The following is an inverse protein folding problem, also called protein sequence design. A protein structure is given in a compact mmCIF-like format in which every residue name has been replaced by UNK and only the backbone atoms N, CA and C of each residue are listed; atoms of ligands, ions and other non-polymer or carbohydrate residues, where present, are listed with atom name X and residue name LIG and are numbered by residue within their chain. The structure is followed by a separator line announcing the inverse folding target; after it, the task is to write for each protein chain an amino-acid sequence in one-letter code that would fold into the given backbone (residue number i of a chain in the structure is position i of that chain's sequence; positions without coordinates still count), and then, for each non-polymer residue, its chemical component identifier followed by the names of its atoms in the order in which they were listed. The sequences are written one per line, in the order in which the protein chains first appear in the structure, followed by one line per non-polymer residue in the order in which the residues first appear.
data_IF_179647835441
#
_entry.id   IF_179647835441
#
_cell.length_a   1.000
_cell.length_b   1.000
_cell.length_c   1.000
_cell.angle_alpha   90.00
_cell.angle_beta   90.00
_cell.angle_gamma   90.00
#
_symmetry.space_group_name_H-M   'P 1'
#
loop_
_entity.id
_entity.type
_entity.pdbx_description
1 polymer ?
#
# COMPACT_ATOMS: atom_id res chain seq x y z
N UNK A 1 -35.12 3.04 14.07
CA UNK A 1 -33.89 4.23 13.42
C UNK A 1 -32.71 3.57 14.37
N UNK A 2 -32.13 2.64 13.89
CA UNK A 2 -31.53 2.16 14.38
C UNK A 2 -30.05 3.65 14.30
N UNK A 3 -29.41 3.75 15.66
CA UNK A 3 -28.44 4.59 15.86
C UNK A 3 -27.27 3.75 14.67
N UNK A 4 -27.00 4.92 13.75
CA UNK A 4 -25.79 4.76 13.14
C UNK A 4 -24.76 4.86 14.24
N UNK A 5 -24.10 3.85 14.72
CA UNK A 5 -23.01 3.96 15.24
C UNK A 5 -21.68 4.24 14.74
N UNK A 6 -21.52 5.89 15.24
CA UNK A 6 -20.26 6.29 14.72
C UNK A 6 -19.29 5.93 15.24
N UNK A 7 -18.33 4.90 14.49
CA UNK A 7 -17.16 4.75 14.95
C UNK A 7 -16.36 5.77 15.62
N UNK A 8 -15.92 5.79 16.79
CA UNK A 8 -14.84 7.10 16.85
C UNK A 8 -13.49 7.19 15.95
N UNK A 9 -13.52 8.13 15.71
CA UNK A 9 -11.93 8.38 14.54
C UNK A 9 -11.11 8.15 15.62
N UNK A 10 -10.32 7.13 14.72
CA UNK A 10 -8.85 7.55 16.13
C UNK A 10 -7.60 8.49 15.06
N UNK A 11 -7.18 9.29 16.64
CA UNK A 11 -6.05 10.05 15.69
C UNK A 11 -4.96 9.35 15.15
N UNK A 12 -4.74 10.50 14.22
CA UNK A 12 -2.99 10.10 13.57
C UNK A 12 -2.07 9.53 14.34
N UNK A 13 -1.99 9.71 15.28
CA UNK A 13 -0.51 9.92 16.11
C UNK A 13 -0.70 8.29 16.71
N UNK A 14 -2.21 7.91 17.26
CA UNK A 14 -2.70 6.72 17.84
C UNK A 14 -2.46 5.39 16.75
N UNK A 15 -3.43 6.05 15.33
CA UNK A 15 -2.91 5.10 13.96
C UNK A 15 -1.71 4.53 13.77
N UNK A 16 -0.51 5.41 14.10
CA UNK A 16 0.66 5.40 13.97
C UNK A 16 1.75 4.14 14.88
N UNK A 17 0.87 4.60 16.21
CA UNK A 17 1.71 3.60 17.28
C UNK A 17 0.90 2.36 16.93
N UNK A 18 -0.36 2.21 16.43
CA UNK A 18 -0.68 1.08 15.83
C UNK A 18 -0.22 0.02 15.32
N UNK A 19 0.59 0.48 14.52
CA UNK A 19 1.23 0.05 13.06
C UNK A 19 2.59 -0.59 13.63
N UNK A 20 2.80 -1.68 14.37
CA UNK A 20 4.67 -2.43 14.44
C UNK A 20 5.39 -2.84 13.69
N UNK A 21 4.78 -2.91 12.37
CA UNK A 21 5.41 -3.18 11.29
C UNK A 21 5.56 -2.57 10.13
N UNK A 22 6.83 -2.06 10.47
CA UNK A 22 7.16 -0.79 9.24
C UNK A 22 7.41 -1.77 7.71
N UNK A 23 7.19 -1.40 7.00
CA UNK A 23 6.96 -1.92 5.31
C UNK A 23 8.54 -1.98 4.62
N UNK A 24 9.06 -2.85 4.33
CA UNK A 24 9.81 -3.69 3.58
C UNK A 24 9.72 -4.37 2.47
N UNK A 25 10.72 -4.49 1.65
CA UNK A 25 10.38 -5.86 0.45
C UNK A 25 10.23 -6.80 0.83
N UNK A 26 10.38 -7.47 1.97
CA UNK A 26 10.22 -8.89 2.57
C UNK A 26 8.77 -9.24 3.35
N UNK A 27 8.37 -7.96 3.73
CA UNK A 27 7.26 -8.03 5.04
C UNK A 27 5.72 -7.88 4.33
N UNK A 28 5.63 -7.55 3.07
CA UNK A 28 4.14 -6.70 2.67
C UNK A 28 2.89 -6.87 2.98
N UNK A 29 2.81 -8.77 2.89
CA UNK A 29 1.66 -9.04 3.62
C UNK A 29 1.38 -9.05 5.18
N UNK A 30 2.31 -9.26 5.93
CA UNK A 30 2.30 -8.92 7.54
C UNK A 30 2.18 -7.33 7.96
N UNK A 31 2.84 -6.60 7.03
CA UNK A 31 1.95 -5.10 7.12
C UNK A 31 0.60 -4.77 6.23
N UNK A 32 0.50 -5.30 5.42
CA UNK A 32 -0.70 -5.04 4.40
C UNK A 32 -2.04 -5.61 5.28
N UNK A 33 -1.80 -6.86 6.50
CA UNK A 33 -2.96 -7.51 7.38
C UNK A 33 -2.95 -6.38 8.25
N UNK A 34 -1.99 -5.97 9.10
CA UNK A 34 -2.17 -4.33 10.12
C UNK A 34 -2.95 -3.44 8.77
N UNK A 35 -2.72 -2.57 8.14
CA UNK A 35 -2.91 -1.54 7.41
C UNK A 35 -4.35 -1.61 7.02
N UNK A 36 -4.46 -2.66 6.16
CA UNK A 36 -6.14 -2.56 5.70
C UNK A 36 -7.19 -2.42 6.77
N UNK A 37 -7.28 -3.29 7.63
CA UNK A 37 -8.65 -3.49 8.37
C UNK A 37 -8.52 -2.04 9.77
N UNK A 38 -7.48 -1.20 9.64
CA UNK A 38 -6.93 -0.12 10.66
C UNK A 38 -7.95 1.00 9.61
N UNK A 39 -7.55 1.42 8.27
CA UNK A 39 -8.07 2.33 7.43
C UNK A 39 -9.74 1.58 7.01
N UNK A 40 -10.07 0.57 7.14
CA UNK A 40 -11.47 -0.41 6.98
C UNK A 40 -12.53 0.86 8.05
N UNK A 41 -11.73 0.77 9.57
CA UNK A 41 -12.31 0.79 10.64
C UNK A 41 -12.85 2.23 10.71
N UNK A 42 -11.52 3.15 9.98
CA UNK A 42 -11.71 4.36 9.79
C UNK A 42 -12.62 5.18 8.59
N UNK A 43 -13.52 4.34 7.94
CA UNK A 43 -13.80 4.80 6.77
C UNK A 43 -13.10 5.46 5.48
N UNK A 44 -11.91 4.59 5.49
CA UNK A 44 -11.24 5.15 4.50
C UNK A 44 -11.36 4.21 3.11
N UNK A 45 -12.46 3.03 3.21
CA UNK A 45 -12.70 2.02 2.06
C UNK A 45 -12.99 2.34 0.67
N UNK A 46 -13.15 3.72 0.74
CA UNK A 46 -13.56 4.20 -0.70
C UNK A 46 -12.86 4.97 -1.13
N UNK A 47 -11.74 5.03 -0.50
CA UNK A 47 -10.21 5.65 -1.22
C UNK A 47 -9.22 4.57 -1.36
N UNK A 48 -9.32 3.32 -0.90
CA UNK A 48 -8.81 2.27 -0.97
C UNK A 48 -9.16 1.74 -2.48
N UNK A 49 -10.79 1.41 -2.48
CA UNK A 49 -11.38 0.97 -3.80
C UNK A 49 -11.46 1.86 -5.11
N UNK A 50 -11.48 2.84 -5.00
CA UNK A 50 -11.31 4.32 -5.67
C UNK A 50 -12.94 4.73 -6.28
N UNK A 51 -13.72 4.49 -5.29
CA UNK A 51 -14.77 4.33 -5.49
C UNK A 51 -15.35 6.08 -4.92
N UNK A 52 -14.38 6.80 -4.34
CA UNK A 52 -14.14 8.01 -4.17
C UNK A 52 -13.49 8.96 -5.18
N UNK A 53 -13.74 9.35 -6.21
CA UNK A 53 -13.21 10.03 -7.17
C UNK A 53 -12.92 11.07 -5.97
N UNK A 54 -11.78 12.27 -6.39
CA UNK A 54 -11.25 13.05 -5.87
C UNK A 54 -12.13 14.37 -7.04
N UNK A 55 -12.61 15.10 -6.14
CA UNK A 55 -13.78 16.30 -6.67
C UNK A 55 -13.44 17.60 -7.50
N UNK A 56 -14.47 17.73 -8.76
CA UNK A 56 -13.66 18.95 -9.69
C UNK A 56 -13.68 20.11 -8.43
N UNK A 57 -11.80 20.63 -8.16
CA UNK A 57 -11.75 21.94 -7.45
C UNK A 57 -12.37 23.11 -7.77
N UNK A 58 -13.29 23.45 -8.69
CA UNK A 58 -14.26 24.36 -9.00
C UNK A 58 -15.36 23.84 -9.44
N UNK A 59 -16.64 24.45 -9.07
CA UNK A 59 -18.06 24.58 -9.38
C UNK A 59 -18.46 25.31 -10.21
N UNK A 60 -19.80 25.24 -10.90
CA UNK A 60 -20.29 26.71 -11.83
C UNK A 60 -21.44 26.62 -10.93
N UNK A 61 -21.56 27.98 -10.21
CA UNK A 61 -23.00 28.06 -9.44
C UNK A 61 -23.87 28.15 -10.42
N UNK A 62 -24.89 28.25 -9.45
CA UNK A 62 -26.88 28.54 -10.64
C UNK A 62 -26.31 29.92 -11.03
N UNK A 63 -25.71 30.76 -10.92
CA UNK A 63 -25.29 31.83 -11.06
C UNK A 63 -24.40 31.94 -12.47
N UNK A 64 -23.89 31.01 -12.61
CA UNK A 64 -23.11 31.03 -14.35
C UNK A 64 -21.88 31.36 -13.76
N UNK A 65 -21.32 31.80 -12.44
CA UNK A 65 -19.88 32.01 -11.56
C UNK A 65 -19.22 30.37 -11.50
N UNK A 66 -17.87 30.72 -11.62
CA UNK A 66 -16.72 29.35 -11.08
C UNK A 66 -16.88 30.55 -9.36
N UNK A 67 -17.31 29.06 -8.92
CA UNK A 67 -16.59 28.78 -7.36
C UNK A 67 -15.67 27.73 -6.75
N UNK A 68 -15.16 28.05 -5.87
CA UNK A 68 -14.07 26.86 -5.46
C UNK A 68 -15.42 25.61 -4.81
N UNK A 69 -15.19 24.61 -5.12
CA UNK A 69 -15.75 23.35 -4.49
C UNK A 69 -15.26 23.12 -2.92
N UNK A 70 -16.22 23.20 -1.73
CA UNK A 70 -15.87 22.73 -0.36
C UNK A 70 -15.78 20.87 -0.06
N UNK A 71 -16.28 20.59 -1.14
CA UNK A 71 -15.93 18.78 -1.01
C UNK A 71 -14.80 18.69 -1.59
N UNK A 72 -14.09 18.81 -2.78
CA UNK A 72 -12.08 18.84 -3.32
C UNK A 72 -11.39 19.25 -1.46
N UNK A 73 -11.98 20.27 -1.17
CA UNK A 73 -10.56 20.32 0.02
C UNK A 73 -11.07 19.30 1.18
N UNK A 74 -12.15 19.21 1.29
CA UNK A 74 -12.88 18.06 2.43
C UNK A 74 -11.77 16.09 1.84
N UNK A 75 -12.09 16.22 0.87
CA UNK A 75 -11.73 15.19 0.31
C UNK A 75 -9.89 15.07 0.12
N UNK A 76 -9.33 15.93 -0.50
CA UNK A 76 -8.11 16.17 -0.25
C UNK A 76 -7.47 16.09 0.60
N UNK A 77 -7.79 16.76 1.88
CA UNK A 77 -7.49 16.99 3.37
C UNK A 77 -7.65 15.31 3.81
N UNK A 78 -8.51 14.76 3.79
CA UNK A 78 -8.28 13.36 3.99
C UNK A 78 -7.85 12.28 3.31
N UNK A 79 -7.42 12.47 2.10
CA UNK A 79 -6.39 11.74 0.77
C UNK A 79 -5.06 11.77 1.74
N UNK A 80 -4.34 13.22 1.88
CA UNK A 80 -3.27 13.79 2.39
C UNK A 80 -3.22 13.32 3.76
N UNK A 81 -3.98 13.41 4.70
CA UNK A 81 -4.21 12.45 6.00
C UNK A 81 -3.59 11.23 5.68
N UNK A 82 -4.52 9.88 4.89
CA UNK A 82 -3.84 8.64 5.21
C UNK A 82 -2.69 8.45 3.79
N UNK A 83 -2.19 9.26 2.80
CA UNK A 83 -1.21 9.15 2.71
C UNK A 83 -0.14 9.79 3.03
N UNK A 84 -0.43 10.72 4.66
CA UNK A 84 0.85 10.85 5.71
C UNK A 84 1.03 9.47 6.50
N UNK A 85 -0.49 9.08 6.54
CA UNK A 85 -0.59 8.10 7.69
C UNK A 85 0.54 6.78 6.87
N UNK A 86 -0.28 6.81 5.60
CA UNK A 86 0.79 5.34 5.23
C UNK A 86 2.37 5.56 5.10
N UNK A 87 2.85 6.96 4.40
CA UNK A 87 4.23 7.31 4.67
C UNK A 87 4.77 6.83 5.88
N UNK A 88 3.92 7.44 7.00
CA UNK A 88 4.75 6.93 8.39
C UNK A 88 5.00 5.49 8.83
N UNK A 89 4.53 4.55 8.12
CA UNK A 89 4.77 3.06 8.51
C UNK A 89 5.58 2.24 7.45
N UNK A 90 5.96 3.61 6.46
CA UNK A 90 7.52 3.08 5.76
C UNK A 90 8.80 3.10 6.24
N UNK A 91 9.52 1.51 5.77
CA UNK A 91 10.65 1.94 6.04
C UNK A 91 11.44 2.92 4.71
N UNK A 92 12.64 3.85 4.56
CA UNK A 92 12.93 4.30 3.75
C UNK A 92 13.52 3.87 2.38
N UNK A 93 13.66 2.51 2.57
CA UNK A 93 13.65 1.65 1.41
C UNK A 93 12.31 1.42 0.54
N UNK A 94 11.16 1.21 1.48
CA UNK A 94 9.71 1.46 0.74
C UNK A 94 9.45 2.97 0.37
N UNK A 95 9.91 3.89 1.22
CA UNK A 95 9.28 5.27 0.74
C UNK A 95 9.87 5.61 -0.29
N UNK A 96 11.37 5.22 -0.48
CA UNK A 96 11.57 5.51 -2.07
C UNK A 96 10.98 5.32 -3.44
N UNK A 97 9.97 4.33 -2.99
CA UNK A 97 9.25 3.64 -4.39
C UNK A 97 7.69 4.99 -4.47
N UNK A 98 7.55 5.53 -3.42
CA UNK A 98 6.37 6.09 -3.64
C UNK A 98 6.66 7.89 -3.36
N UNK A 99 7.69 8.48 -3.33
CA UNK A 99 8.05 9.40 -3.53
C UNK A 99 7.46 10.60 -4.31
N UNK A 100 7.23 9.92 -5.73
CA UNK A 100 6.98 11.04 -6.64
C UNK A 100 5.25 10.80 -6.62
N UNK A 101 4.40 10.17 -5.65
CA UNK A 101 3.30 9.87 -5.61
C UNK A 101 2.76 11.18 -5.14
N UNK A 102 1.39 11.59 -5.48
CA UNK A 102 0.56 12.53 -4.95
C UNK A 102 -0.76 12.53 -3.92
N UNK A 103 -1.17 11.17 -4.38
CA UNK A 103 -2.84 10.88 -3.98
C UNK A 103 -1.98 9.82 -3.06
N UNK A 104 -3.31 9.24 -2.29
CA UNK A 104 -3.24 7.97 -1.32
C UNK A 104 -3.14 6.55 -2.34
N UNK A 105 -3.47 6.98 -3.35
CA UNK A 105 -4.54 5.76 -4.38
C UNK A 105 -3.02 5.31 -4.93
N UNK A 106 -1.94 6.47 -5.09
CA UNK A 106 -1.04 6.27 -6.44
C UNK A 106 0.25 5.78 -5.11
N UNK A 107 0.03 5.69 -3.65
CA UNK A 107 0.99 5.34 -3.03
C UNK A 107 0.64 3.65 -2.96
N UNK A 108 -0.38 3.54 -2.43
CA UNK A 108 -1.06 2.16 -2.07
C UNK A 108 -1.22 1.30 -3.74
N UNK A 109 -1.14 1.53 -4.56
CA UNK A 109 -1.30 0.74 -5.57
C UNK A 109 0.21 0.81 -6.21
N UNK A 110 1.07 1.46 -5.98
CA UNK A 110 2.42 1.48 -6.12
C UNK A 110 2.90 0.36 -5.23
N UNK A 111 3.40 0.43 -4.18
CA UNK A 111 3.79 -0.48 -2.95
C UNK A 111 2.78 -1.90 -3.24
N UNK A 112 1.87 -1.94 -3.54
CA UNK A 112 1.26 -2.84 -3.64
C UNK A 112 1.77 -4.09 -5.12
N UNK A 113 2.23 -3.08 -6.16
CA UNK A 113 2.97 -3.54 -7.57
C UNK A 113 4.63 -3.89 -7.17
N UNK A 114 5.30 -3.00 -5.98
CA UNK A 114 6.57 -2.93 -6.06
C UNK A 114 6.63 -4.47 -5.27
N UNK A 115 6.06 -5.05 -4.40
CA UNK A 115 5.85 -6.24 -3.53
C UNK A 115 5.31 -7.23 -4.62
N UNK A 116 4.10 -7.04 -5.62
CA UNK A 116 4.06 -8.00 -6.44
C UNK A 116 5.19 -8.97 -7.09
N UNK A 117 6.31 -7.24 -7.68
CA UNK A 117 7.53 -7.48 -8.34
C UNK A 117 8.45 -8.58 -7.71
N UNK A 118 8.68 -7.96 -6.55
CA UNK A 118 9.67 -8.84 -5.42
C UNK A 118 8.89 -9.97 -5.10
N UNK A 119 7.87 -10.50 -4.90
CA UNK A 119 7.60 -11.80 -4.89
C UNK A 119 8.12 -13.03 -5.61
N UNK A 120 7.68 -12.25 -7.44
CA UNK A 120 7.62 -12.65 -8.42
C UNK A 120 9.30 -13.22 -8.38
N UNK A 121 9.94 -12.35 -8.17
CA UNK A 121 11.88 -12.30 -8.30
C UNK A 121 12.60 -13.54 -7.39
N UNK A 122 11.65 -13.07 -6.58
CA UNK A 122 12.13 -14.03 -5.03
C UNK A 122 11.63 -15.74 -5.96
N UNK A 123 10.50 -15.87 -6.21
CA UNK A 123 10.00 -17.39 -6.82
C UNK A 123 11.30 -17.87 -8.00
N UNK A 124 11.27 -16.63 -8.55
CA UNK A 124 12.55 -17.30 -9.66
C UNK A 124 13.48 -17.83 -9.25
N UNK A 125 14.57 -17.07 -8.33
CA UNK A 125 15.58 -17.35 -7.68
C UNK A 125 15.63 -18.71 -7.20
N UNK A 126 14.56 -18.85 -6.82
CA UNK A 126 14.53 -20.08 -5.32
C UNK A 126 14.48 -21.13 -6.32
N UNK A 127 13.77 -21.32 -8.12
CA UNK A 127 13.53 -21.91 -9.00
C UNK A 127 14.63 -22.31 -9.39
N UNK A 128 15.66 -21.45 -9.82
CA UNK A 128 16.81 -21.10 -10.17
C UNK A 128 18.00 -21.61 -8.73
N UNK A 129 17.68 -21.59 -7.93
CA UNK A 129 19.02 -21.88 -6.71
C UNK A 129 18.81 -23.73 -6.62
N UNK A 130 16.78 -23.96 -6.70
CA UNK A 130 16.93 -25.58 -6.75
C UNK A 130 17.50 -26.18 -8.00
N UNK A 131 17.51 -25.42 -9.51
CA UNK A 131 17.74 -26.26 -10.72
C UNK A 131 19.49 -26.26 -10.82
N UNK A 132 20.11 -25.48 -9.74
CA UNK A 132 21.46 -25.28 -9.60
C UNK A 132 21.66 -26.42 -8.78
N UNK A 133 21.22 -26.77 -7.55
CA UNK A 133 21.45 -27.90 -6.64
C UNK A 133 21.36 -28.63 -7.30
N UNK A 134 20.21 -29.53 -7.89
CA UNK A 134 19.98 -30.74 -8.89
C UNK A 134 20.96 -30.90 -9.76
N UNK A 135 21.73 -29.86 -10.20
CA UNK A 135 22.73 -30.17 -11.51
C UNK A 135 23.95 -30.22 -10.61
N UNK A 136 24.28 -29.77 -9.53
CA UNK A 136 25.51 -29.67 -8.62
C UNK A 136 25.42 -31.51 -7.97
N UNK A 137 24.60 -31.87 -8.04
CA UNK A 137 24.66 -33.29 -7.58
C UNK A 137 24.45 -34.08 -8.35
N UNK A 138 24.11 -34.11 -9.80
CA UNK A 138 24.56 -34.79 -11.07
C UNK A 138 25.23 -34.99 -11.49
N UNK A 139 26.39 -33.72 -10.90
CA UNK A 139 27.69 -33.60 -11.54
C UNK A 139 28.47 -34.17 -10.79
N UNK A 140 28.14 -34.40 -9.14
CA UNK A 140 29.37 -35.07 -8.45
C UNK A 140 28.74 -36.92 -8.16
N UNK A 141 27.26 -36.96 -8.76
CA UNK A 141 27.20 -38.19 -9.20
C UNK A 141 27.59 -38.94 -10.13
N UNK A 142 27.98 -38.49 -11.26
CA UNK A 142 28.56 -38.43 -11.94
C UNK A 142 30.42 -38.95 -12.19
N UNK A 143 30.76 -38.24 -10.80
CA UNK A 143 32.28 -38.54 -10.85
C UNK A 143 32.70 -39.54 -10.37
N UNK A 144 32.08 -40.48 -10.02
CA UNK A 144 31.74 -41.55 -8.64
C UNK A 144 31.89 -43.25 -9.77
N UNK A 145 31.81 -42.93 -11.13
CA UNK A 145 31.18 -44.34 -11.72
C UNK A 145 32.88 -44.51 -12.79
N UNK A 146 34.09 -44.44 -12.53
CA UNK A 146 35.17 -44.38 -13.05
C UNK A 146 36.22 -45.02 -12.48
N UNK A 147 35.98 -46.32 -11.55
CA UNK A 147 37.24 -46.83 -11.08
C UNK A 147 36.86 -48.45 -11.65
#
# INVERSE_FOLDING_TARGET
MAAESSIPLIPLSTMIHMVNIKLTSANYLLWHAQIEPLLITQGFLLHLDGSSPCPSREITTPAGTKSTNPDFATWYFRDQLIRLFLVSTLTEESMAVVIVCTSFRDVWTSLTRACSHASKARELSLKDDLLSVKRGDLSVSESICCE
#
